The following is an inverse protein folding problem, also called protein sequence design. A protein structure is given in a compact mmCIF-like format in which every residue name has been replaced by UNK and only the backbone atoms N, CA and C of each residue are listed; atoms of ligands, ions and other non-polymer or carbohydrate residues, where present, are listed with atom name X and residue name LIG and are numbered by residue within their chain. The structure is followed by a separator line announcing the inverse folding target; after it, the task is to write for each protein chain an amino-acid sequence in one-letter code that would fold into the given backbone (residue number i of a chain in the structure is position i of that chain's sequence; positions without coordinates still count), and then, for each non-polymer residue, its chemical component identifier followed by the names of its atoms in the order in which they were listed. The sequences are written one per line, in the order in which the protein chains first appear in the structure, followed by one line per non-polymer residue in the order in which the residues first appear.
data_IF_286312291558
#
_entry.id   IF_286312291558
#
_cell.length_a   1.000
_cell.length_b   1.000
_cell.length_c   1.000
_cell.angle_alpha   90.00
_cell.angle_beta   90.00
_cell.angle_gamma   90.00
#
_symmetry.space_group_name_H-M   'P 1'
#
loop_
_entity.id
_entity.type
_entity.pdbx_description
1 polymer ?
#
# COMPACT_ATOMS: atom_id res chain seq x y z
N UNK A 1 11.42 -32.28 -39.80
CA UNK A 1 12.24 -32.21 -38.87
C UNK A 1 10.65 -30.88 -38.12
N UNK A 2 9.73 -31.67 -37.42
CA UNK A 2 8.79 -31.20 -36.78
C UNK A 2 9.18 -30.66 -35.20
N UNK A 3 9.27 -29.05 -34.96
CA UNK A 3 9.67 -28.81 -33.66
C UNK A 3 8.35 -29.03 -33.05
N UNK A 4 8.93 -29.63 -31.63
CA UNK A 4 7.74 -29.92 -30.81
C UNK A 4 6.61 -28.41 -30.65
N UNK A 5 5.58 -28.92 -30.31
CA UNK A 5 4.87 -27.02 -30.20
C UNK A 5 4.66 -26.82 -28.62
N UNK A 6 5.32 -26.33 -27.87
CA UNK A 6 5.24 -26.23 -26.59
C UNK A 6 3.71 -25.61 -26.09
N UNK A 7 3.36 -27.15 -25.53
CA UNK A 7 2.27 -26.33 -24.58
C UNK A 7 2.64 -25.84 -23.86
N UNK A 8 1.55 -24.73 -24.04
CA UNK A 8 1.06 -23.79 -22.81
C UNK A 8 1.12 -24.23 -21.19
N UNK A 9 1.68 -24.20 -20.22
CA UNK A 9 1.54 -25.02 -19.06
C UNK A 9 0.16 -24.35 -18.94
N UNK A 10 -0.94 -25.18 -18.32
CA UNK A 10 -2.38 -25.17 -17.95
C UNK A 10 -2.49 -24.02 -17.60
N UNK A 11 -2.79 -23.04 -17.31
CA UNK A 11 -3.12 -22.07 -15.75
C UNK A 11 -3.94 -23.12 -14.85
N UNK A 12 -3.55 -22.77 -13.83
CA UNK A 12 -4.35 -23.42 -12.80
C UNK A 12 -5.63 -22.77 -12.71
N UNK A 13 -6.74 -23.34 -12.02
CA UNK A 13 -7.76 -22.48 -12.10
C UNK A 13 -7.46 -21.54 -10.79
N UNK A 14 -8.41 -19.87 -11.30
CA UNK A 14 -8.97 -18.94 -10.17
C UNK A 14 -8.86 -18.91 -9.19
N UNK A 15 -8.13 -18.87 -8.27
CA UNK A 15 -9.04 -19.21 -6.75
C UNK A 15 -9.81 -18.22 -6.66
N UNK A 16 -11.00 -18.18 -5.62
CA UNK A 16 -12.13 -17.48 -5.74
C UNK A 16 -11.68 -16.40 -4.89
N UNK A 17 -10.80 -16.35 -4.37
CA UNK A 17 -10.07 -14.60 -3.70
C UNK A 17 -9.41 -14.14 -4.55
N UNK A 18 -8.84 -14.50 -5.62
CA UNK A 18 -7.71 -13.81 -6.69
C UNK A 18 -8.19 -12.22 -6.76
N UNK A 19 -7.41 -11.18 -6.77
CA UNK A 19 -7.66 -10.09 -7.46
C UNK A 19 -7.15 -9.81 -8.72
N UNK A 20 -7.99 -9.43 -9.64
CA UNK A 20 -9.51 -8.87 -9.88
C UNK A 20 -10.01 -10.14 -9.73
N UNK A 21 -11.08 -9.93 -9.20
CA UNK A 21 -12.44 -10.65 -9.25
C UNK A 21 -12.24 -11.86 -10.60
N UNK A 22 -12.33 -13.32 -10.30
CA UNK A 22 -12.26 -14.05 -11.73
C UNK A 22 -13.43 -14.03 -12.59
N UNK A 23 -14.64 -13.00 -12.19
CA UNK A 23 -15.98 -12.78 -13.26
C UNK A 23 -15.14 -11.14 -14.09
N UNK A 24 -14.20 -10.15 -13.73
CA UNK A 24 -14.06 -9.14 -14.32
C UNK A 24 -13.24 -9.00 -15.53
N UNK A 25 -13.30 -8.96 -16.72
CA UNK A 25 -13.13 -8.91 -17.75
C UNK A 25 -12.70 -7.82 -18.50
N UNK A 26 -11.30 -7.31 -18.46
CA UNK A 26 -10.99 -5.58 -19.18
C UNK A 26 -11.00 -5.68 -20.39
N UNK A 27 -11.59 -7.15 -21.34
CA UNK A 27 -11.37 -6.88 -22.71
C UNK A 27 -12.68 -6.24 -23.26
N UNK A 28 -13.48 -6.20 -22.96
CA UNK A 28 -14.41 -5.02 -23.47
C UNK A 28 -14.20 -3.70 -23.31
N UNK A 29 -13.64 -3.41 -22.50
CA UNK A 29 -13.09 -2.03 -22.47
C UNK A 29 -11.60 -1.51 -23.22
N UNK A 30 -10.62 -2.65 -23.72
CA UNK A 30 -9.61 -2.62 -24.22
C UNK A 30 -9.97 -2.58 -25.65
N UNK A 31 -11.38 -3.16 -26.27
CA UNK A 31 -11.59 -3.32 -27.26
C UNK A 31 -12.53 -1.81 -28.08
N UNK A 32 -13.51 -1.69 -26.75
CA UNK A 32 -14.10 -0.56 -27.06
C UNK A 32 -12.50 0.60 -27.83
N UNK A 33 -12.05 1.13 -26.56
CA UNK A 33 -11.01 1.70 -26.41
C UNK A 33 -10.40 1.93 -27.88
N UNK A 34 -9.96 0.63 -28.54
CA UNK A 34 -9.29 0.71 -29.64
C UNK A 34 -9.74 0.88 -30.94
N UNK A 35 -11.24 -0.15 -31.24
CA UNK A 35 -12.33 0.55 -32.09
C UNK A 35 -12.74 1.70 -32.27
N UNK A 36 -12.59 2.51 -31.43
CA UNK A 36 -12.93 4.28 -31.46
C UNK A 36 -11.73 4.82 -31.72
N UNK A 37 -10.79 3.91 -31.76
CA UNK A 37 -9.39 5.46 -32.18
C UNK A 37 -8.67 5.44 -31.17
N UNK A 38 -8.60 5.08 -29.97
CA UNK A 38 -7.62 5.07 -29.29
C UNK A 38 -6.31 4.62 -29.18
N UNK A 39 -5.59 6.11 -28.75
CA UNK A 39 -4.17 6.27 -29.03
C UNK A 39 -3.63 5.91 -27.90
N UNK A 40 -2.60 4.49 -28.37
CA UNK A 40 -1.47 4.33 -27.87
C UNK A 40 -0.07 4.51 -27.63
N UNK A 41 -0.16 6.08 -28.14
CA UNK A 41 0.39 6.99 -27.74
C UNK A 41 0.26 8.50 -27.76
N UNK A 42 -0.25 8.28 -26.62
CA UNK A 42 -0.86 9.83 -26.16
C UNK A 42 0.30 10.60 -25.86
N UNK A 43 -0.31 11.98 -26.23
CA UNK A 43 1.16 13.25 -26.37
C UNK A 43 1.22 14.11 -24.68
N UNK A 44 0.31 13.99 -23.98
CA UNK A 44 0.60 14.80 -22.64
C UNK A 44 -0.85 14.08 -21.80
N UNK A 45 -1.46 15.22 -21.35
CA UNK A 45 -3.00 14.55 -20.98
C UNK A 45 -4.22 14.46 -21.49
N UNK A 46 -3.89 14.15 -22.52
CA UNK A 46 -4.92 13.67 -23.57
C UNK A 46 -5.46 12.57 -23.36
N UNK A 47 -7.02 12.30 -24.11
CA UNK A 47 -7.52 11.13 -24.00
C UNK A 47 -8.06 9.92 -23.17
N UNK A 48 -7.31 8.95 -22.59
CA UNK A 48 -7.77 8.23 -21.84
C UNK A 48 -6.85 8.67 -20.74
N UNK A 49 -5.48 9.36 -20.67
CA UNK A 49 -4.90 9.47 -19.66
C UNK A 49 -5.73 10.38 -18.74
N UNK A 50 -5.98 11.64 -19.76
CA UNK A 50 -6.66 13.06 -19.41
C UNK A 50 -8.17 12.57 -18.77
N UNK A 51 -8.67 11.54 -19.12
CA UNK A 51 -10.17 10.69 -18.49
C UNK A 51 -9.25 10.12 -17.23
N UNK A 52 -9.20 9.20 -17.09
CA UNK A 52 -8.87 8.38 -15.90
C UNK A 52 -7.89 9.22 -14.98
N UNK A 53 -7.25 10.40 -15.28
CA UNK A 53 -6.44 11.59 -13.85
C UNK A 53 -7.86 12.25 -13.15
N UNK A 54 -8.69 12.60 -14.57
CA UNK A 54 -9.95 13.06 -14.01
C UNK A 54 -10.97 12.51 -13.21
N UNK A 55 -11.09 11.20 -13.53
CA UNK A 55 -11.60 10.14 -12.52
C UNK A 55 -11.34 10.23 -11.15
N UNK A 56 -9.89 9.93 -11.04
CA UNK A 56 -9.24 9.89 -9.57
C UNK A 56 -9.45 10.59 -9.66
N UNK A 57 -9.34 12.14 -9.63
CA UNK A 57 -9.67 13.20 -9.01
C UNK A 57 -10.61 13.38 -8.54
N UNK A 58 -11.62 12.78 -8.78
CA UNK A 58 -13.38 13.32 -8.49
C UNK A 58 -13.42 11.95 -7.44
N UNK A 59 -12.53 10.40 -7.62
CA UNK A 59 -13.12 9.91 -6.63
C UNK A 59 -12.21 9.73 -5.66
N UNK A 60 -10.93 10.52 -5.46
CA UNK A 60 -10.72 10.69 -4.05
C UNK A 60 -10.07 12.29 -3.37
N UNK A 61 -10.77 13.04 -4.39
CA UNK A 61 -10.83 14.46 -3.70
C UNK A 61 -10.01 15.31 -3.89
N UNK A 62 -9.19 15.19 -4.98
CA UNK A 62 -8.27 15.56 -4.95
C UNK A 62 -8.08 16.75 -6.74
N UNK A 63 -7.54 18.03 -6.54
CA UNK A 63 -7.71 18.85 -7.70
C UNK A 63 -6.87 18.03 -8.64
N UNK A 64 -5.82 17.63 -8.92
CA UNK A 64 -4.59 17.06 -9.74
C UNK A 64 -4.30 15.59 -9.47
N UNK A 65 -4.24 15.05 -10.61
CA UNK A 65 -3.34 13.38 -10.22
C UNK A 65 -2.59 13.54 -11.83
N UNK A 66 -1.56 12.80 -11.38
CA UNK A 66 -0.40 12.32 -12.55
C UNK A 66 -0.11 10.54 -12.67
N UNK A 67 -0.51 10.17 -13.64
CA UNK A 67 -0.80 8.70 -13.92
C UNK A 67 0.74 8.46 -14.07
N UNK A 68 0.87 7.27 -13.82
CA UNK A 68 2.73 6.78 -13.80
C UNK A 68 2.67 5.01 -13.80
N UNK A 69 3.79 4.92 -14.42
CA UNK A 69 4.20 3.43 -14.94
C UNK A 69 4.06 2.50 -13.04
N UNK A 70 4.65 3.08 -11.46
CA UNK A 70 4.42 2.29 -10.86
C UNK A 70 4.00 3.07 -9.48
N UNK A 71 3.21 2.62 -8.42
CA UNK A 71 3.77 3.30 -7.59
C UNK A 71 4.89 3.64 -6.75
N UNK A 72 5.73 3.39 -7.23
CA UNK A 72 7.50 3.47 -6.71
C UNK A 72 7.84 4.36 -7.51
N UNK A 73 7.05 4.82 -9.06
CA UNK A 73 7.67 5.90 -9.20
C UNK A 73 6.71 7.31 -9.30
N UNK A 74 5.69 6.92 -8.36
CA UNK A 74 4.97 8.41 -8.44
C UNK A 74 5.39 8.79 -6.78
N UNK A 75 5.87 7.60 -5.83
CA UNK A 75 6.63 8.18 -4.52
C UNK A 75 7.92 8.68 -5.06
N UNK A 76 8.62 8.27 -6.25
CA UNK A 76 9.98 8.83 -6.38
C UNK A 76 9.74 10.23 -7.05
N UNK A 77 8.79 10.38 -7.87
CA UNK A 77 8.14 11.83 -8.26
C UNK A 77 7.42 12.81 -6.91
N UNK A 78 6.93 12.18 -6.05
CA UNK A 78 6.75 12.60 -5.05
C UNK A 78 7.95 13.67 -3.87
N UNK A 79 8.95 12.38 -3.58
CA UNK A 79 9.93 13.06 -2.98
C UNK A 79 10.83 13.68 -3.89
N UNK A 80 11.00 13.92 -5.02
CA UNK A 80 11.15 14.54 -6.05
C UNK A 80 11.23 16.09 -5.98
N UNK A 81 9.45 16.30 -6.26
CA UNK A 81 8.08 17.49 -6.16
C UNK A 81 8.68 18.23 -4.56
N UNK A 82 8.67 17.53 -3.66
CA UNK A 82 9.20 18.32 -2.16
C UNK A 82 10.39 18.53 -1.92
N UNK A 83 11.57 18.24 -3.11
CA UNK A 83 12.91 18.84 -2.80
C UNK A 83 13.66 18.13 -1.97
N UNK A 84 13.99 16.71 -2.34
CA UNK A 84 14.71 15.82 -1.48
C UNK A 84 16.28 16.00 -2.14
N UNK A 85 16.89 16.03 -1.29
CA UNK A 85 18.48 16.75 -2.05
C UNK A 85 19.24 15.42 -1.16
N UNK A 86 20.75 14.94 -1.74
CA UNK A 86 21.73 14.07 -1.01
C UNK A 86 21.75 15.15 0.18
N UNK A 87 21.54 14.33 1.12
CA UNK A 87 21.84 14.46 2.67
C UNK A 87 20.84 15.15 3.77
N UNK A 88 19.70 15.24 2.98
CA UNK A 88 18.23 15.24 3.66
C UNK A 88 17.82 13.87 4.16
N UNK A 89 16.81 13.80 5.30
CA UNK A 89 16.08 12.71 5.69
C UNK A 89 14.82 12.95 5.65
N UNK A 90 14.15 11.61 5.72
CA UNK A 90 13.28 11.35 5.42
C UNK A 90 12.48 10.49 6.31
N UNK A 91 11.87 10.58 7.28
CA UNK A 91 11.17 9.68 8.13
C UNK A 91 10.21 8.45 7.29
N UNK A 92 10.63 7.40 7.83
CA UNK A 92 9.28 6.22 7.31
C UNK A 92 9.05 5.22 8.04
N UNK A 93 8.05 4.58 8.38
CA UNK A 93 7.89 3.68 9.00
C UNK A 93 8.29 2.42 8.72
N UNK A 94 9.01 1.78 9.74
CA UNK A 94 9.70 0.56 9.66
C UNK A 94 8.84 -0.87 8.87
N UNK A 95 7.58 -1.00 9.04
CA UNK A 95 6.41 -1.79 8.72
C UNK A 95 6.01 -1.34 7.32
N UNK A 96 6.27 -1.51 6.28
CA UNK A 96 5.79 -0.92 5.10
C UNK A 96 6.73 -1.86 3.75
N UNK A 97 6.36 -1.59 2.81
CA UNK A 97 6.81 -2.39 1.67
C UNK A 97 7.86 -1.57 1.24
N UNK A 98 9.09 -1.93 0.93
CA UNK A 98 9.64 -0.87 0.46
C UNK A 98 10.51 -0.05 -0.46
N UNK A 99 9.33 -0.32 -1.40
CA UNK A 99 9.11 0.75 -2.16
C UNK A 99 8.72 2.69 -1.79
N UNK A 100 7.70 2.27 -0.66
CA UNK A 100 7.50 3.36 0.22
C UNK A 100 8.97 4.43 0.30
N UNK A 101 10.13 3.64 0.73
CA UNK A 101 11.50 4.20 1.27
C UNK A 101 12.57 4.20 -0.09
N UNK A 102 12.58 3.70 -0.81
CA UNK A 102 13.54 3.30 -1.55
C UNK A 102 14.02 4.34 -2.57
N UNK A 103 12.92 5.41 -2.94
CA UNK A 103 12.82 6.25 -4.02
C UNK A 103 13.66 7.41 -3.35
N UNK A 104 13.74 7.30 -2.02
CA UNK A 104 14.19 8.45 -1.18
C UNK A 104 15.81 8.23 -1.45
N UNK A 105 16.18 7.26 -1.14
CA UNK A 105 17.57 6.67 -1.17
C UNK A 105 17.98 6.88 -2.70
N UNK A 106 17.19 6.81 -3.47
CA UNK A 106 17.77 6.99 -5.31
C UNK A 106 18.25 8.24 -5.33
N UNK A 107 17.35 9.57 -4.76
CA UNK A 107 17.57 10.50 -4.35
C UNK A 107 18.96 11.29 -3.51
N UNK A 108 19.34 10.42 -2.86
CA UNK A 108 20.65 10.36 -1.90
C UNK A 108 20.26 10.90 -0.09
N UNK A 109 18.45 10.71 -0.40
CA UNK A 109 18.57 10.83 1.20
C UNK A 109 18.77 9.59 1.57
N UNK A 110 18.96 10.38 3.23
CA UNK A 110 19.37 8.99 4.05
C UNK A 110 17.53 9.35 4.64
N UNK A 111 17.12 7.49 4.76
CA UNK A 111 15.99 7.32 5.25
C UNK A 111 16.14 6.94 7.02
N UNK A 112 15.14 7.66 7.68
CA UNK A 112 15.10 7.57 8.89
C UNK A 112 14.45 6.24 9.04
N UNK A 113 14.26 5.06 9.62
CA UNK A 113 13.40 4.43 10.19
C UNK A 113 12.82 4.32 11.54
N UNK A 114 11.68 4.73 12.23
CA UNK A 114 11.01 4.50 12.90
C UNK A 114 10.26 3.82 13.33
N UNK A 115 9.50 3.37 14.25
CA UNK A 115 8.94 2.39 15.33
C UNK A 115 7.34 2.70 14.61
N UNK A 116 6.18 1.96 14.74
CA UNK A 116 5.12 1.44 14.42
C UNK A 116 4.46 1.47 15.83
N UNK A 117 3.17 1.20 15.76
CA UNK A 117 2.27 1.14 16.76
C UNK A 117 1.73 -0.48 16.46
N UNK A 118 2.15 -1.56 17.63
CA UNK A 118 2.05 -2.72 17.37
C UNK A 118 0.71 -3.63 16.99
N UNK A 119 -0.26 -2.47 16.84
CA UNK A 119 -1.87 -3.17 17.37
C UNK A 119 -2.17 -2.94 15.23
N UNK A 120 -1.54 -2.01 15.02
CA UNK A 120 -2.07 -1.32 13.51
C UNK A 120 -1.10 -1.63 12.80
N UNK A 121 0.24 -1.37 12.82
CA UNK A 121 1.79 -1.72 12.17
C UNK A 121 1.58 0.16 11.71
N UNK A 122 0.74 0.78 11.63
CA UNK A 122 0.72 2.51 11.45
C UNK A 122 2.33 2.59 11.69
N UNK A 123 2.75 3.80 11.48
CA UNK A 123 3.86 4.50 12.18
C UNK A 123 3.21 5.29 13.30
N UNK A 124 4.27 4.69 14.53
CA UNK A 124 4.03 5.73 15.50
C UNK A 124 4.29 7.46 15.69
N UNK A 125 3.43 7.88 15.56
CA UNK A 125 3.76 9.56 15.79
C UNK A 125 4.88 9.59 16.44
N UNK A 126 4.97 9.57 17.82
CA UNK A 126 5.61 9.72 18.89
C UNK A 126 6.89 9.36 18.67
N UNK A 127 7.61 8.00 17.77
CA UNK A 127 8.73 7.79 17.11
C UNK A 127 9.10 8.29 16.01
N UNK A 128 8.08 8.91 15.08
CA UNK A 128 8.57 9.51 14.31
C UNK A 128 8.78 11.12 15.14
N UNK A 129 8.31 11.74 16.05
CA UNK A 129 8.86 13.00 16.57
C UNK A 129 10.09 13.24 17.04
N UNK A 130 10.19 12.17 17.50
CA UNK A 130 11.23 12.21 18.41
C UNK A 130 12.60 12.03 17.42
N UNK A 131 12.27 11.32 16.19
CA UNK A 131 13.48 11.24 15.10
C UNK A 131 13.95 12.29 14.55
N UNK A 132 13.16 13.28 14.84
CA UNK A 132 13.64 14.64 13.71
C UNK A 132 14.61 15.44 14.34
N UNK A 133 15.27 15.78 12.86
CA UNK A 133 16.37 16.62 13.31
C UNK A 133 16.52 17.66 12.28
N UNK A 134 17.52 18.76 12.24
CA UNK A 134 17.39 19.79 11.34
C UNK A 134 17.49 19.29 10.25
N UNK A 135 17.60 18.00 9.78
CA UNK A 135 17.79 17.56 8.49
C UNK A 135 16.51 16.75 7.81
N UNK A 136 15.79 16.88 8.98
CA UNK A 136 14.25 16.06 8.50
C UNK A 136 13.84 16.74 7.69
N UNK A 137 13.52 16.86 6.26
CA UNK A 137 12.66 17.22 5.02
C UNK A 137 11.61 16.65 5.02
N UNK A 138 10.89 16.11 4.87
CA UNK A 138 9.80 14.96 4.78
C UNK A 138 9.63 13.79 5.75
N UNK A 139 8.50 13.66 6.00
CA UNK A 139 7.58 12.12 6.82
C UNK A 139 6.87 11.18 5.44
N UNK A 140 7.04 10.04 5.33
CA UNK A 140 6.37 9.29 4.44
C UNK A 140 5.49 8.62 5.35
N UNK A 141 4.25 8.22 5.15
CA UNK A 141 3.48 7.46 5.61
C UNK A 141 2.63 6.09 5.30
N UNK A 142 2.49 5.03 5.68
CA UNK A 142 1.70 4.20 4.68
C UNK A 142 0.59 3.91 5.60
N UNK A 143 -1.03 3.89 4.37
CA UNK A 143 -1.66 3.49 5.40
C UNK A 143 -2.44 1.38 5.37
N UNK A 144 -1.25 1.17 6.56
CA UNK A 144 -0.79 -0.31 6.49
C UNK A 144 -2.22 -1.17 6.39
N UNK A 145 -2.65 -2.08 5.08
CA UNK A 145 -3.12 -3.02 5.02
C UNK A 145 -4.91 -2.45 4.77
N UNK A 146 -4.87 -1.03 4.57
CA UNK A 146 -5.89 -0.12 4.35
C UNK A 146 -6.45 0.44 6.01
N UNK A 147 -5.52 0.17 7.00
CA UNK A 147 -5.87 0.98 8.22
C UNK A 147 -5.19 2.55 7.88
N UNK A 148 -6.08 3.41 7.95
CA UNK A 148 -5.76 4.90 7.84
C UNK A 148 -4.44 5.54 9.27
N UNK A 149 -3.02 6.04 9.63
CA UNK A 149 -2.43 6.86 10.18
C UNK A 149 -3.38 7.36 11.12
N UNK A 150 -2.84 7.74 12.12
CA UNK A 150 -3.33 9.25 13.31
C UNK A 150 -3.31 10.11 12.22
N UNK A 151 -3.96 10.55 11.40
CA UNK A 151 -3.94 11.61 10.58
C UNK A 151 -3.62 13.22 11.30
N UNK A 152 -4.49 13.51 12.46
CA UNK A 152 -4.42 14.84 12.86
C UNK A 152 -2.83 14.50 13.57
N UNK A 153 -2.28 13.26 14.50
CA UNK A 153 -1.29 13.56 14.65
C UNK A 153 -0.05 13.81 13.68
N UNK A 154 -0.35 13.12 13.01
CA UNK A 154 1.19 13.14 11.73
C UNK A 154 1.08 14.99 11.48
N UNK A 155 -0.39 15.41 11.08
CA UNK A 155 -0.75 16.43 10.78
C UNK A 155 -0.02 17.84 11.62
N UNK A 156 -0.13 17.61 12.50
CA UNK A 156 0.63 18.43 13.83
C UNK A 156 2.16 18.20 13.81
N UNK A 157 2.50 17.07 13.80
CA UNK A 157 4.09 16.91 13.87
C UNK A 157 4.55 17.75 12.00
N UNK A 158 3.81 17.40 11.19
CA UNK A 158 4.62 18.53 9.78
C UNK A 158 4.32 19.49 9.98
N UNK A 159 3.08 20.05 10.71
CA UNK A 159 3.28 21.47 10.98
C UNK A 159 4.05 22.54 11.88
N UNK A 160 4.00 21.16 12.94
CA UNK A 160 5.12 21.64 13.81
C UNK A 160 6.68 22.29 13.36
N UNK A 161 7.55 20.97 12.38
CA UNK A 161 8.21 20.82 11.87
C UNK A 161 8.57 20.98 10.85
N UNK A 162 7.74 21.76 10.50
CA UNK A 162 7.99 22.34 8.64
C UNK A 162 7.96 21.16 7.80
N UNK A 163 8.10 20.14 7.89
CA UNK A 163 7.89 18.76 7.53
C UNK A 163 6.64 18.44 5.89
N UNK A 164 7.70 18.67 4.56
CA UNK A 164 6.73 17.84 3.86
C UNK A 164 5.86 16.62 4.55
N UNK A 165 4.77 16.24 3.46
CA UNK A 165 3.98 15.17 4.25
C UNK A 165 3.27 14.26 2.77
N UNK A 166 4.23 13.02 2.65
CA UNK A 166 3.58 12.30 1.37
C UNK A 166 3.08 11.19 2.10
N UNK A 167 1.72 10.77 1.18
CA UNK A 167 0.79 9.70 2.14
C UNK A 167 0.81 8.09 1.07
N UNK A 168 1.20 7.45 1.62
CA UNK A 168 1.52 6.07 0.13
C UNK A 168 0.21 5.23 0.65
N UNK A 169 -0.86 5.19 0.07
CA UNK A 169 -2.24 5.05 -0.45
C UNK A 169 -2.40 3.91 -1.04
N UNK A 170 -1.27 3.23 -1.10
CA UNK A 170 -1.26 1.96 -2.14
C UNK A 170 -2.27 0.65 -1.28
N UNK A 171 -2.16 0.77 -0.43
CA UNK A 171 -3.22 -0.41 0.57
C UNK A 171 -4.45 0.83 0.97
N UNK A 172 -4.96 1.36 0.64
CA UNK A 172 -5.75 2.15 1.36
C UNK A 172 -7.11 2.91 -0.01
N UNK A 173 -6.75 2.40 -0.97
CA UNK A 173 -8.10 2.82 -1.76
C UNK A 173 -8.75 2.75 -0.75
N UNK A 174 -9.63 4.42 -0.87
CA UNK A 174 -11.23 4.77 -0.30
C UNK A 174 -11.33 4.85 1.08
N UNK A 175 -10.33 4.89 1.72
CA UNK A 175 -10.04 4.27 3.12
C UNK A 175 -10.36 6.23 3.60
N UNK A 176 -11.01 5.90 4.50
CA UNK A 176 -10.81 7.81 5.38
C UNK A 176 -10.72 7.61 7.04
N UNK A 177 -10.62 8.92 7.68
CA UNK A 177 -10.32 8.86 8.62
C UNK A 177 -11.21 9.95 9.32
N UNK A 178 -11.51 10.22 10.21
CA UNK A 178 -12.92 10.85 10.22
C UNK A 178 -13.80 11.42 9.26
N UNK A 179 -14.61 10.60 8.15
CA UNK A 179 -15.19 10.83 7.09
C UNK A 179 -14.16 12.07 5.88
N UNK A 180 -13.27 12.11 6.88
CA UNK A 180 -12.24 12.47 5.16
C UNK A 180 -11.60 11.62 4.58
N UNK A 181 -11.32 11.32 3.37
CA UNK A 181 -10.15 10.58 2.49
C UNK A 181 -8.69 10.52 3.08
N UNK A 182 -8.05 9.59 3.14
CA UNK A 182 -6.86 9.13 2.93
C UNK A 182 -6.31 9.49 1.82
N UNK A 183 -5.17 10.23 1.79
CA UNK A 183 -4.63 10.89 0.64
C UNK A 183 -4.85 12.57 0.14
N UNK A 184 -5.55 13.17 1.15
CA UNK A 184 -6.16 14.35 1.50
C UNK A 184 -5.52 15.20 2.19
N UNK A 185 -4.54 14.53 3.47
CA UNK A 185 -4.32 15.02 4.86
C UNK A 185 -2.97 15.79 4.38
N UNK A 186 -2.02 14.79 3.54
CA UNK A 186 -0.61 15.35 2.97
C UNK A 186 -0.67 16.64 2.29
N UNK A 187 0.98 16.60 1.83
CA UNK A 187 1.36 17.60 0.59
C UNK A 187 1.11 16.93 -0.67
N UNK A 188 1.34 15.49 -0.91
CA UNK A 188 1.29 14.75 -1.97
C UNK A 188 0.81 13.51 -1.15
N UNK A 189 -0.17 13.02 -2.27
CA UNK A 189 -0.60 11.15 -2.01
C UNK A 189 -0.12 10.34 -3.38
N UNK A 190 0.34 9.05 -3.06
CA UNK A 190 1.07 8.67 -4.37
C UNK A 190 -0.03 6.88 -3.60
N UNK A 191 -0.76 6.47 -5.14
CA UNK A 191 -1.08 5.35 -4.63
C UNK A 191 -0.50 4.30 -5.63
N UNK A 192 -0.23 2.94 -5.67
CA UNK A 192 0.35 2.07 -6.80
C UNK A 192 -1.27 1.18 -7.39
N UNK A 193 -1.25 1.10 -8.44
CA UNK A 193 -2.14 0.53 -9.75
C UNK A 193 -1.62 -0.72 -10.22
N UNK A 194 -0.71 -1.37 -9.63
CA UNK A 194 -0.38 -2.85 -10.12
C UNK A 194 -0.45 -3.72 -9.12
N UNK A 195 -0.16 -5.04 -9.68
CA UNK A 195 -0.59 -6.42 -9.02
C UNK A 195 -2.15 -6.50 -8.78
N UNK A 196 -2.23 -7.12 -7.26
CA UNK A 196 -3.30 -7.25 -6.61
C UNK A 196 -4.47 -5.92 -5.92
N UNK A 197 -3.79 -4.79 -6.23
CA UNK A 197 -4.09 -3.35 -5.69
C UNK A 197 -5.86 -3.32 -6.64
N UNK A 198 -6.61 -2.62 -5.28
CA UNK A 198 -7.86 -2.60 -5.61
C UNK A 198 -8.40 -2.56 -6.93
N UNK A 199 -7.62 -1.11 -7.20
CA UNK A 199 -7.59 -0.48 -8.87
C UNK A 199 -6.27 -1.33 -9.40
N UNK A 200 -6.02 -1.76 -10.86
CA UNK A 200 -5.29 -2.08 -11.09
C UNK A 200 -5.18 -2.12 -12.44
N UNK A 201 -4.04 -1.45 -13.25
CA UNK A 201 -4.04 -1.86 -14.18
C UNK A 201 -3.23 -2.72 -15.06
N UNK A 202 -2.57 -3.97 -13.83
CA UNK A 202 -1.47 -4.73 -13.85
C UNK A 202 -0.39 -4.43 -13.75
N UNK A 203 0.02 -3.14 -14.18
CA UNK A 203 1.28 -2.22 -13.78
C UNK A 203 0.26 -0.60 -13.95
N UNK A 204 0.74 -0.17 -13.21
CA UNK A 204 0.59 1.59 -12.98
C UNK A 204 0.90 2.63 -11.62
N UNK A 205 0.50 3.37 -10.97
CA UNK A 205 0.49 4.21 -9.92
C UNK A 205 0.11 5.74 -10.46
N UNK A 206 -0.16 6.60 -9.53
CA UNK A 206 -0.65 7.94 -9.34
C UNK A 206 0.08 8.28 -8.18
N UNK A 207 -0.10 9.64 -8.54
CA UNK A 207 0.57 10.86 -7.67
C UNK A 207 -0.94 11.71 -7.64
N UNK A 208 -1.06 12.26 -6.45
CA UNK A 208 -2.37 13.13 -6.62
C UNK A 208 -1.77 14.24 -5.45
N UNK A 209 -2.08 15.47 -5.91
CA UNK A 209 -2.05 16.81 -4.79
C UNK A 209 -2.93 18.07 -4.86
N UNK A 210 -2.96 18.85 -4.02
CA UNK A 210 -3.36 20.06 -4.17
C UNK A 210 -2.48 21.14 -4.55
N UNK A 211 -1.17 21.42 -3.98
CA UNK A 211 -0.47 21.88 -4.48
C UNK A 211 0.21 22.45 -5.69
N UNK A 212 -0.27 23.26 -6.72
CA UNK A 212 0.38 23.15 -8.20
C UNK A 212 1.54 23.29 -8.47
N UNK A 213 2.46 23.79 -7.37
CA UNK A 213 3.91 24.05 -7.70
C UNK A 213 4.39 22.59 -6.97
N UNK A 214 4.11 21.63 -6.32
CA UNK A 214 4.66 20.15 -6.10
C UNK A 214 3.85 19.13 -7.00
N UNK A 215 2.68 19.23 -7.44
CA UNK A 215 2.41 18.55 -8.95
C UNK A 215 3.16 19.07 -9.94
N UNK A 216 3.17 20.37 -10.45
CA UNK A 216 4.19 20.70 -11.50
C UNK A 216 5.57 20.19 -11.52
N UNK A 217 5.91 20.25 -10.37
CA UNK A 217 7.58 19.38 -10.38
C UNK A 217 7.47 18.00 -10.33
N UNK A 218 6.63 17.05 -9.80
CA UNK A 218 5.86 15.73 -10.18
C UNK A 218 6.09 15.36 -11.70
N UNK A 219 5.24 16.66 -12.34
CA UNK A 219 5.40 16.53 -13.94
C UNK A 219 6.30 16.73 -14.72
N UNK A 220 7.18 17.55 -13.95
CA UNK A 220 8.61 17.76 -15.16
C UNK A 220 9.45 16.56 -14.04
N UNK A 221 9.77 15.77 -12.95
CA UNK A 221 9.92 14.53 -13.49
C UNK A 221 10.02 13.46 -14.34
N UNK A 222 8.51 13.52 -14.26
CA UNK A 222 7.75 12.30 -15.01
C UNK A 222 7.53 12.09 -16.18
N UNK A 223 7.77 13.61 -16.90
CA UNK A 223 7.56 13.79 -18.04
C UNK A 223 8.31 14.81 -19.12
N UNK A 224 8.26 15.37 -19.92
CA UNK A 224 8.77 15.92 -21.01
C UNK A 224 8.22 16.12 -22.33
N UNK A 225 8.70 17.10 -23.04
CA UNK A 225 7.30 17.70 -24.47
C UNK A 225 6.32 18.12 -23.91
N UNK A 226 5.13 17.52 -24.68
CA UNK A 226 3.94 18.11 -24.83
C UNK A 226 3.22 18.11 -23.17
N UNK A 227 3.49 17.21 -22.47
CA UNK A 227 2.95 17.27 -20.88
C UNK A 227 3.33 18.26 -20.21
N UNK A 228 4.83 18.66 -19.92
CA UNK A 228 5.49 19.30 -19.59
C UNK A 228 5.29 21.29 -19.49
N UNK A 229 4.49 21.11 -21.01
CA UNK A 229 4.35 22.64 -22.05
C UNK A 229 3.11 22.63 -21.32
N UNK A 230 2.04 21.86 -21.24
CA UNK A 230 0.68 21.69 -21.05
C UNK A 230 -0.17 21.69 -19.72
N UNK A 231 0.36 20.82 -19.10
CA UNK A 231 0.09 20.46 -17.49
C UNK A 231 0.49 21.61 -16.66
N UNK A 232 2.31 22.31 -16.74
CA UNK A 232 2.78 22.85 -16.00
C UNK A 232 2.26 24.20 -15.51
N UNK A 233 1.79 24.40 -14.44
CA UNK A 233 1.60 26.48 -14.24
C UNK A 233 1.89 27.31 -13.67
N UNK A 234 2.88 26.32 -12.75
CA UNK A 234 3.86 27.30 -12.27
C UNK A 234 4.96 27.95 -13.09
N UNK A 235 4.58 29.66 -12.46
CA UNK A 235 5.86 30.41 -13.05
C UNK A 235 7.19 29.90 -13.40
N UNK A 236 8.30 30.15 -13.97
CA UNK A 236 9.43 30.00 -13.64
C UNK A 236 10.10 28.28 -14.44
N UNK A 237 9.11 28.21 -14.76
CA UNK A 237 9.09 26.47 -15.40
C UNK A 237 9.36 26.29 -16.89
N UNK A 238 9.24 27.42 -17.81
CA UNK A 238 8.86 27.50 -19.02
C UNK A 238 10.46 26.92 -19.54
N UNK A 239 11.51 27.33 -19.17
CA UNK A 239 12.79 27.07 -20.05
C UNK A 239 12.67 25.06 -19.81
N UNK A 240 11.95 24.62 -18.84
CA UNK A 240 11.84 22.79 -18.81
C UNK A 240 10.69 22.16 -19.48
N UNK A 241 10.11 23.05 -20.43
CA UNK A 241 8.73 22.89 -21.14
C UNK A 241 9.29 21.37 -22.05
N UNK A 242 10.60 21.86 -22.80
CA UNK A 242 10.60 20.70 -23.65
C UNK A 242 11.57 19.29 -22.92
N UNK A 243 12.22 19.88 -22.17
CA UNK A 243 13.30 18.31 -21.07
C UNK A 243 12.54 18.00 -20.32
N UNK A 244 11.34 18.31 -19.81
CA UNK A 244 11.25 18.22 -17.78
C UNK A 244 12.69 18.04 -17.29
N UNK A 245 12.75 17.05 -16.00
CA UNK A 245 14.26 16.65 -15.84
C UNK A 245 14.73 15.43 -16.52
N UNK A 246 13.82 14.94 -17.47
CA UNK A 246 14.38 14.01 -18.61
C UNK A 246 14.01 12.64 -18.52
N UNK A 247 13.35 12.21 -17.31
CA UNK A 247 12.82 10.98 -17.35
C UNK A 247 11.38 10.97 -18.03
N UNK A 248 10.70 9.84 -18.25
CA UNK A 248 9.71 9.48 -18.79
C UNK A 248 9.04 8.18 -18.12
N UNK A 249 8.17 8.42 -16.72
CA UNK A 249 7.83 7.17 -15.84
C UNK A 249 6.22 7.53 -15.92
N UNK A 250 5.27 7.67 -17.50
CA UNK A 250 3.91 7.77 -17.46
C UNK A 250 3.72 6.41 -17.63
N UNK A 251 2.26 5.94 -17.28
CA UNK A 251 1.63 4.62 -17.71
C UNK A 251 1.36 4.19 -18.97
N UNK A 252 1.51 2.99 -19.19
CA UNK A 252 0.75 2.79 -20.65
C UNK A 252 -1.04 3.02 -21.06
N UNK A 253 -0.91 3.18 -22.29
CA UNK A 253 -2.28 3.72 -22.25
C UNK A 253 -3.57 3.02 -21.86
N UNK A 254 -2.78 1.53 -22.17
CA UNK A 254 -3.82 0.18 -21.68
C UNK A 254 -4.46 -0.08 -20.75
N UNK A 255 -3.20 0.15 -19.51
CA UNK A 255 -3.47 0.25 -18.27
C UNK A 255 -4.20 1.30 -17.57
N UNK A 256 -4.12 2.15 -18.17
CA UNK A 256 -4.95 3.49 -17.40
C UNK A 256 -6.71 3.20 -18.20
N UNK A 257 -6.73 2.27 -19.80
CA UNK A 257 -7.87 1.77 -19.77
C UNK A 257 -8.56 0.98 -18.45
N UNK A 258 -7.93 0.00 -17.78
CA UNK A 258 -8.50 -0.66 -17.35
C UNK A 258 -8.89 0.02 -16.18
N UNK A 259 -7.77 0.98 -15.56
CA UNK A 259 -7.79 1.79 -14.09
C UNK A 259 -9.51 2.12 -14.22
N UNK A 260 -9.56 3.22 -15.48
CA UNK A 260 -10.88 4.14 -15.30
C UNK A 260 -12.40 2.88 -15.59
N UNK A 261 -12.26 1.74 -16.40
CA UNK A 261 -12.93 0.80 -16.00
C UNK A 261 -13.84 0.34 -14.95
N UNK A 262 -12.62 0.24 -14.11
CA UNK A 262 -12.43 -0.86 -12.81
C UNK A 262 -13.25 0.67 -12.31
N UNK A 263 -12.97 1.98 -12.01
CA UNK A 263 -12.84 2.97 -11.24
C UNK A 263 -14.33 3.27 -11.28
N UNK A 264 -14.96 3.64 -12.75
CA UNK A 264 -16.37 3.87 -13.19
C UNK A 264 -17.31 2.64 -12.57
N UNK A 265 -16.92 1.75 -13.14
CA UNK A 265 -17.97 0.17 -13.38
C UNK A 265 -17.97 -0.43 -11.79
N UNK A 266 -16.82 -0.55 -11.21
CA UNK A 266 -16.81 -1.70 -9.96
C UNK A 266 -15.95 -1.46 -8.42
N UNK A 267 -15.11 -0.01 -8.53
CA UNK A 267 -14.86 0.57 -7.36
C UNK A 267 -15.39 0.66 -6.37
N UNK A 268 -17.01 0.68 -6.17
CA UNK A 268 -17.61 1.63 -5.29
C UNK A 268 -18.17 -0.05 -4.58
N UNK A 269 -18.61 -1.03 -5.70
CA UNK A 269 -19.47 -1.94 -5.30
C UNK A 269 -18.22 -2.86 -4.64
N UNK A 270 -16.86 -3.25 -4.99
CA UNK A 270 -15.92 -3.85 -4.39
C UNK A 270 -15.67 -3.63 -3.33
N UNK A 271 -15.60 -2.12 -3.30
CA UNK A 271 -15.22 -1.54 -1.65
C UNK A 271 -16.41 -2.42 -0.77
N UNK A 272 -17.38 -2.12 -0.90
CA UNK A 272 -18.16 -2.38 -0.31
C UNK A 272 -18.36 -3.72 -0.04
N UNK A 273 -18.48 -4.70 -0.63
CA UNK A 273 -18.42 -5.88 -0.61
C UNK A 273 -17.10 -6.21 0.00
N UNK A 274 -16.01 -5.76 -0.34
CA UNK A 274 -15.10 -6.07 0.81
C UNK A 274 -14.78 -6.06 1.94
N UNK A 275 -15.38 -4.85 2.24
CA UNK A 275 -15.62 -4.62 3.70
C UNK A 275 -16.95 -5.43 4.54
N UNK A 276 -17.85 -5.16 3.96
CA UNK A 276 -18.63 -5.88 4.50
C UNK A 276 -18.31 -7.70 4.50
N UNK A 277 -17.49 -7.95 3.58
CA UNK A 277 -17.11 -9.77 3.69
C UNK A 277 -15.58 -9.52 5.34
N UNK A 278 -15.10 -8.34 4.82
CA UNK A 278 -13.97 -8.67 6.08
C UNK A 278 -14.32 -8.41 7.66
N UNK A 279 -15.30 -7.19 7.50
CA UNK A 279 -16.08 -7.09 8.38
C UNK A 279 -16.79 -8.17 9.62
N UNK A 280 -17.57 -8.83 8.94
CA UNK A 280 -18.00 -10.34 9.59
C UNK A 280 -17.01 -11.36 9.65
N UNK A 281 -15.84 -11.48 9.15
CA UNK A 281 -14.82 -12.14 9.18
C UNK A 281 -14.20 -11.68 10.31
N UNK A 282 -14.12 -10.63 10.77
CA UNK A 282 -13.33 -9.89 12.10
C UNK A 282 -14.37 -9.84 12.93
N UNK A 283 -15.89 -9.97 12.85
CA UNK A 283 -16.51 -10.60 14.22
C UNK A 283 -16.71 -11.90 14.26
N UNK A 284 -16.21 -12.45 13.31
CA UNK A 284 -16.80 -14.30 13.46
C UNK A 284 -15.26 -14.54 14.19
N UNK A 285 -14.17 -13.74 14.18
CA UNK A 285 -13.20 -14.67 14.78
C UNK A 285 -12.48 -13.76 16.31
N UNK A 286 -13.94 -13.24 16.63
CA UNK A 286 -13.46 -11.84 18.14
C UNK A 286 -14.00 -12.81 19.19
N UNK A 287 -12.93 -12.79 20.06
CA UNK A 287 -13.36 -13.70 21.62
C UNK A 287 -12.67 -14.48 21.78
N UNK A 288 -11.52 -14.97 20.00
CA UNK A 288 -11.38 -16.69 20.28
C UNK A 288 -10.08 -16.57 21.41
N UNK A 289 -9.61 -17.38 22.01
CA UNK A 289 -8.28 -17.59 22.66
C UNK A 289 -7.45 -17.13 21.76
N UNK A 290 -6.30 -16.34 22.13
CA UNK A 290 -4.67 -15.71 21.56
C UNK A 290 -5.32 -15.58 20.44
N UNK A 291 -6.27 -14.66 19.98
CA UNK A 291 -6.67 -14.30 18.91
C UNK A 291 -6.71 -12.94 18.41
N UNK A 292 -6.36 -11.65 18.22
CA UNK A 292 -6.64 -10.45 18.48
C UNK A 292 -7.14 -10.08 16.57
N UNK A 293 -8.44 -10.12 16.04
CA UNK A 293 -8.65 -9.78 14.56
C UNK A 293 -7.69 -8.41 14.41
N UNK A 294 -7.98 -8.11 13.09
CA UNK A 294 -7.35 -6.51 12.35
C UNK A 294 -8.00 -5.49 13.69
N UNK A 295 -7.25 -5.03 14.44
CA UNK A 295 -7.72 -3.55 14.99
C UNK A 295 -8.18 -2.55 14.00
N UNK A 296 -9.31 -1.80 14.22
CA UNK A 296 -9.44 -0.69 13.91
C UNK A 296 -10.20 0.37 14.67
N UNK A 297 -9.46 1.22 14.29
CA UNK A 297 -9.40 2.47 15.42
C UNK A 297 -10.84 3.50 15.14
N UNK A 298 -11.57 3.66 16.37
CA UNK A 298 -12.73 4.51 16.77
C UNK A 298 -12.78 5.57 15.53
N UNK A 299 -11.87 6.35 15.28
CA UNK A 299 -11.82 7.29 14.26
C UNK A 299 -11.99 7.02 12.50
N UNK A 300 -11.60 5.96 12.10
CA UNK A 300 -11.15 5.06 10.83
C UNK A 300 -13.16 5.16 10.52
N UNK A 301 -13.53 5.78 9.50
CA UNK A 301 -14.74 5.63 9.48
C UNK A 301 -14.82 4.76 8.07
N UNK A 302 -13.65 4.34 7.35
CA UNK A 302 -13.59 3.03 6.29
C UNK A 302 -12.49 2.92 6.22
N UNK A 303 -11.86 1.60 6.01
CA UNK A 303 -10.62 1.01 5.42
C UNK A 303 -10.42 0.99 4.34
N UNK A 304 -11.35 1.36 3.24
CA UNK A 304 -11.08 1.38 2.02
C UNK A 304 -11.11 -0.14 1.34
N UNK A 305 -9.87 -0.12 0.61
CA UNK A 305 -10.08 -1.85 -0.14
C UNK A 305 -9.44 -2.93 1.01
N UNK A 306 -8.96 -2.36 1.98
CA UNK A 306 -8.31 -3.04 2.67
C UNK A 306 -7.55 -4.35 2.15
N UNK A 307 -6.11 -3.84 1.80
CA UNK A 307 -5.42 -4.36 0.83
C UNK A 307 -4.59 -5.92 1.76
N UNK A 308 -5.25 -5.88 2.94
CA UNK A 308 -4.82 -7.40 3.62
C UNK A 308 -5.76 -7.34 5.07
N UNK A 309 -6.06 -8.85 5.32
CA UNK A 309 -6.27 -9.34 6.17
C UNK A 309 -5.27 -9.64 7.86
N UNK A 310 -5.09 -9.05 8.61
CA UNK A 310 -3.90 -9.56 9.21
C UNK A 310 -4.03 -9.63 10.67
N UNK A 311 -4.79 -10.63 11.02
CA UNK A 311 -5.36 -11.44 12.85
C UNK A 311 -3.55 -11.31 13.15
N UNK A 312 -3.43 -10.92 14.76
CA UNK A 312 -2.43 -10.98 15.34
C UNK A 312 -2.82 -12.52 16.25
N UNK A 313 -1.84 -13.19 16.63
CA UNK A 313 -2.11 -14.09 17.22
C UNK A 313 -0.91 -14.43 18.30
N UNK A 314 -1.25 -14.31 19.86
CA UNK A 314 -0.51 -14.44 21.02
C UNK A 314 0.30 -16.56 20.84
N UNK A 315 1.07 -16.57 20.36
CA UNK A 315 2.10 -17.92 19.95
C UNK A 315 2.31 -18.25 21.59
N UNK A 316 2.98 -17.59 22.79
CA UNK A 316 3.31 -17.60 23.24
C UNK A 316 2.02 -18.18 24.43
N UNK A 317 1.23 -17.53 24.52
CA UNK A 317 -0.15 -17.72 25.06
C UNK A 317 -0.36 -19.13 24.76
N UNK A 318 -0.80 -19.40 23.64
CA UNK A 318 -1.01 -20.97 22.79
C UNK A 318 -0.21 -21.92 22.99
N UNK A 319 1.06 -21.64 23.22
CA UNK A 319 2.40 -22.88 23.48
C UNK A 319 2.78 -23.06 22.31
N UNK A 320 2.53 -22.67 20.73
CA UNK A 320 3.01 -23.03 19.81
C UNK A 320 3.32 -22.48 19.07
N UNK A 321 4.22 -22.20 17.90
CA UNK A 321 4.57 -21.45 17.03
C UNK A 321 3.74 -20.89 16.11
N UNK A 322 4.32 -19.80 15.23
CA UNK A 322 3.46 -19.35 14.05
C UNK A 322 3.04 -20.29 13.43
N UNK A 323 3.85 -20.93 12.76
CA UNK A 323 4.63 -21.90 11.45
C UNK A 323 2.86 -23.56 11.80
N UNK A 324 3.31 -23.83 13.72
CA UNK A 324 2.22 -24.81 13.44
C UNK A 324 1.12 -24.25 13.77
N UNK A 325 0.87 -23.45 14.03
CA UNK A 325 -0.74 -22.79 13.81
C UNK A 325 -0.96 -22.58 12.08
N UNK A 326 -0.42 -22.33 11.85
CA UNK A 326 -0.80 -21.89 9.91
C UNK A 326 -0.85 -23.57 9.74
N UNK A 327 -0.20 -24.73 10.13
CA UNK A 327 -0.22 -25.83 9.36
C UNK A 327 -1.33 -26.31 9.99
N UNK A 328 -2.10 -26.53 11.17
CA UNK A 328 -2.80 -26.41 11.74
C UNK A 328 -4.33 -26.27 10.87
N UNK A 329 -4.38 -24.72 10.81
CA UNK A 329 -5.66 -24.06 9.86
C UNK A 329 -5.40 -24.33 8.80
N UNK A 330 -4.65 -24.82 7.90
CA UNK A 330 -4.55 -25.06 6.56
C UNK A 330 -4.69 -26.94 6.38
N UNK A 331 -4.67 -27.75 7.84
CA UNK A 331 -5.60 -28.88 7.76
C UNK A 331 -6.79 -29.19 7.81
N UNK A 332 -7.18 -27.65 7.81
CA UNK A 332 -8.76 -27.57 8.27
C UNK A 332 -9.40 -26.65 6.17
N UNK A 333 -8.48 -26.94 5.55
CA UNK A 333 -8.76 -26.86 4.35
C UNK A 333 -9.02 -25.46 3.94
N UNK A 334 -8.27 -24.61 4.89
CA UNK A 334 -8.59 -22.80 4.58
C UNK A 334 -7.09 -22.49 4.16
N UNK A 335 -6.98 -21.34 3.51
CA UNK A 335 -5.64 -20.80 2.94
C UNK A 335 -5.56 -19.34 4.35
N UNK A 336 -4.15 -19.61 4.66
CA UNK A 336 -3.74 -18.57 5.91
C UNK A 336 -2.00 -19.00 5.76
N UNK A 337 -1.54 -17.85 5.97
CA UNK A 337 0.13 -17.83 5.92
C UNK A 337 0.59 -16.97 6.92
N UNK A 338 1.56 -16.93 7.29
CA UNK A 338 2.75 -16.44 8.41
C UNK A 338 3.35 -15.50 7.01
N UNK A 339 3.28 -13.45 7.24
CA UNK A 339 3.52 -12.95 6.04
C UNK A 339 5.21 -13.18 6.15
N UNK A 340 5.75 -13.41 5.19
CA UNK A 340 6.40 -13.54 4.63
C UNK A 340 7.76 -12.23 4.25
N UNK A 341 7.19 -10.96 4.35
CA UNK A 341 8.18 -9.85 4.51
C UNK A 341 8.56 -9.60 5.77
N UNK A 342 9.34 -9.21 6.24
CA UNK A 342 10.43 -8.65 7.54
C UNK A 342 10.30 -6.99 8.08
N UNK A 343 10.23 -6.82 8.54
CA UNK A 343 10.28 -4.92 8.47
C UNK A 343 11.14 -4.66 7.87
N UNK A 344 11.25 -3.44 7.52
CA UNK A 344 12.60 -2.89 6.61
C UNK A 344 13.50 -2.81 7.48
N UNK A 345 13.97 -2.80 8.36
CA UNK A 345 15.52 -2.29 9.50
C UNK A 345 15.81 -4.03 9.17
N UNK A 346 15.49 -5.08 8.95
CA UNK A 346 15.76 -6.19 8.71
C UNK A 346 16.01 -6.63 7.71
N UNK A 347 16.06 -5.78 6.59
CA UNK A 347 16.16 -5.80 5.16
C UNK A 347 17.65 -5.53 5.08
N UNK A 348 18.38 -5.90 4.06
CA UNK A 348 19.76 -6.08 3.96
C UNK A 348 20.05 -4.35 3.59
N UNK A 349 18.94 -3.70 2.38
CA UNK A 349 18.86 -2.92 1.62
C UNK A 349 18.79 -1.91 2.30
N UNK A 350 18.72 -1.49 3.69
CA UNK A 350 18.63 -0.67 4.70
C UNK A 350 19.40 -0.55 5.73
N UNK A 351 20.12 -1.95 5.74
CA UNK A 351 21.98 -1.55 6.18
C UNK A 351 22.31 -0.49 5.23
N UNK A 352 22.84 0.64 6.49
CA UNK A 352 23.71 1.53 6.18
C UNK A 352 24.87 1.08 5.13
N UNK A 353 25.35 0.00 5.47
CA UNK A 353 26.88 -0.45 5.63
C UNK A 353 26.49 -1.16 4.06
N UNK A 354 25.31 -1.78 3.25
CA UNK A 354 24.90 -2.34 2.06
C UNK A 354 24.61 -1.06 1.41
N UNK A 355 24.21 0.00 1.21
CA UNK A 355 23.79 0.74 0.42
C UNK A 355 24.75 1.87 -0.43
N UNK A 356 24.59 1.65 -1.52
CA UNK A 356 26.10 2.08 -2.32
C UNK A 356 26.14 3.59 -2.21
N UNK A 357 24.94 4.13 -1.87
CA UNK A 357 24.69 5.61 -2.86
C UNK A 357 25.00 6.80 -1.23
N UNK A 358 26.03 7.64 -0.81
CA UNK A 358 25.69 8.47 0.35
C UNK A 358 26.79 8.30 0.92
N UNK A 359 27.07 9.79 1.62
CA UNK A 359 28.07 9.93 2.76
C UNK A 359 27.48 9.97 4.11
N UNK A 360 26.79 8.67 4.10
CA UNK A 360 25.68 9.04 5.31
C UNK A 360 26.63 8.05 6.56
N UNK A 361 25.95 8.28 7.94
CA UNK A 361 27.12 7.85 8.84
C UNK A 361 26.49 6.24 8.44
N UNK A 362 27.11 5.27 8.48
CA UNK A 362 27.25 4.13 8.29
C UNK A 362 26.81 3.08 9.62
N UNK A 363 26.79 3.38 10.83
CA UNK A 363 26.36 2.96 11.88
C UNK A 363 24.98 1.77 11.77
N UNK A 364 25.18 0.78 11.88
CA UNK A 364 24.31 -0.46 12.20
C UNK A 364 23.27 0.16 12.49
N UNK A 365 21.81 -0.47 11.68
CA UNK A 365 20.72 0.25 12.68
C UNK A 365 20.50 -0.85 14.08
N UNK A 366 19.97 -0.42 15.32
CA UNK A 366 19.87 -1.12 16.48
C UNK A 366 18.64 -2.23 16.19
N UNK A 367 18.53 -3.72 16.04
CA UNK A 367 17.18 -4.50 15.51
C UNK A 367 16.36 -4.17 16.60
N UNK A 368 16.95 -3.78 17.64
CA UNK A 368 15.89 -3.55 18.84
C UNK A 368 15.36 -2.66 19.64
N UNK A 369 15.66 -1.41 18.51
CA UNK A 369 15.22 0.06 17.93
C UNK A 369 13.32 0.13 18.36
N UNK A 370 12.77 -1.34 17.73
CA UNK A 370 11.50 -1.07 16.89
C UNK A 370 11.06 -2.43 17.71
N UNK A 371 10.47 -1.85 19.27
CA UNK A 371 9.82 -3.14 19.18
C UNK A 371 8.08 -3.29 19.15
N UNK A 372 7.73 -2.05 18.73
CA UNK A 372 6.41 -2.48 18.01
C UNK A 372 6.05 -2.62 16.87
N UNK A 373 7.29 -3.02 15.82
CA UNK A 373 7.46 -3.42 14.25
C UNK A 373 7.43 -5.24 14.36
N UNK A 374 8.71 -5.10 15.43
CA UNK A 374 8.63 -6.57 16.07
C UNK A 374 7.60 -7.53 16.35
N UNK A 375 6.77 -7.17 17.89
CA UNK A 375 5.56 -7.55 18.22
C UNK A 375 4.40 -7.47 17.30
N UNK A 376 4.42 -6.48 16.43
CA UNK A 376 3.33 -6.64 14.81
C UNK A 376 3.72 -7.89 14.20
N UNK A 377 4.99 -7.55 13.56
CA UNK A 377 5.39 -8.68 13.05
C UNK A 377 5.73 -10.15 13.22
N UNK A 378 6.12 -10.39 14.48
CA UNK A 378 6.04 -11.87 14.87
C UNK A 378 4.60 -12.56 14.83
N UNK A 379 3.28 -11.87 15.31
CA UNK A 379 2.34 -12.29 15.80
C UNK A 379 1.47 -12.40 14.72
N UNK A 380 1.09 -11.70 13.24
CA UNK A 380 0.59 -11.50 12.34
C UNK A 380 0.14 -12.46 11.58
N UNK A 381 -1.02 -12.88 11.27
CA UNK A 381 -1.13 -14.43 10.11
C UNK A 381 -1.71 -13.49 9.04
N UNK A 382 -1.87 -14.06 7.81
CA UNK A 382 -2.36 -13.46 6.53
C UNK A 382 -3.40 -14.31 6.07
N UNK A 383 -4.81 -14.03 6.22
CA UNK A 383 -6.01 -14.16 5.51
C UNK A 383 -6.52 -13.49 3.98
N UNK A 384 -7.20 -14.79 3.74
CA UNK A 384 -7.35 -14.03 1.88
C UNK A 384 -8.09 -13.10 2.11
N UNK A 385 -8.65 -12.02 1.04
CA UNK A 385 -9.12 -10.90 0.95
C UNK A 385 -10.52 -11.21 0.38
N UNK A 386 -11.18 -11.96 1.51
CA UNK A 386 -12.72 -12.19 0.69
C UNK A 386 -13.29 -11.17 0.01
N UNK A 387 -14.24 -11.25 -0.63
CA UNK A 387 -14.72 -10.11 -1.29
C UNK A 387 -16.25 -10.76 -1.91
N UNK A 388 -17.40 -9.91 -1.57
CA UNK A 388 -18.77 -10.37 -1.50
C UNK A 388 -19.39 -11.84 -2.03
N UNK A 389 -20.54 -12.28 -2.25
CA UNK A 389 -21.20 -13.57 -2.41
C UNK A 389 -20.34 -14.76 -2.53
N UNK A 390 -19.38 -14.63 -3.49
CA UNK A 390 -18.97 -15.80 -4.25
C UNK A 390 -17.37 -16.24 -3.03
N UNK A 391 -16.98 -15.49 -1.92
CA UNK A 391 -16.54 -15.65 -1.18
C UNK A 391 -16.89 -16.17 0.04
N UNK A 392 -18.53 -16.24 0.45
CA UNK A 392 -18.90 -16.53 1.49
C UNK A 392 -18.96 -17.94 2.45
N UNK A 393 -18.76 -18.92 1.29
CA UNK A 393 -18.30 -20.18 2.15
C UNK A 393 -16.95 -20.68 2.18
N UNK A 394 -15.74 -19.62 1.89
CA UNK A 394 -14.77 -19.83 2.31
C UNK A 394 -14.33 -18.81 3.28
N UNK A 395 -15.11 -17.86 3.42
CA UNK A 395 -14.92 -17.11 4.68
C UNK A 395 -15.80 -17.67 6.08
N UNK A 396 -16.98 -18.10 5.79
CA UNK A 396 -17.49 -19.07 6.55
C UNK A 396 -16.65 -20.44 7.30
N UNK A 397 -16.04 -21.43 6.19
CA UNK A 397 -15.16 -22.40 6.61
C UNK A 397 -13.67 -21.56 7.27
N UNK A 398 -13.32 -20.37 6.73
CA UNK A 398 -11.94 -20.17 7.52
C UNK A 398 -12.84 -19.99 9.12
N UNK A 399 -13.62 -19.22 9.36
CA UNK A 399 -14.39 -18.95 10.46
C UNK A 399 -14.44 -20.02 11.58
N UNK A 400 -15.09 -21.20 10.44
CA UNK A 400 -15.16 -22.33 11.59
C UNK A 400 -13.75 -22.84 12.03
N UNK A 401 -12.90 -23.27 11.13
CA UNK A 401 -11.56 -23.25 11.18
C UNK A 401 -10.45 -23.07 12.64
N UNK A 402 -10.90 -21.69 12.82
CA UNK A 402 -10.52 -21.07 13.94
C UNK A 402 -10.75 -21.12 14.86
N UNK A 403 -12.51 -21.24 15.23
CA UNK A 403 -13.12 -22.27 16.32
C UNK A 403 -12.73 -23.64 16.80
N UNK A 404 -12.64 -24.31 15.68
CA UNK A 404 -12.23 -25.68 16.17
C UNK A 404 -10.51 -25.96 16.63
N UNK A 405 -9.75 -24.87 15.74
CA UNK A 405 -8.28 -24.83 16.60
C UNK A 405 -7.97 -24.39 17.65
N UNK A 406 -8.55 -23.19 18.09
CA UNK A 406 -7.77 -22.32 19.00
C UNK A 406 -8.50 -22.57 20.60
N UNK A 407 -9.53 -23.27 20.89
CA UNK A 407 -9.76 -23.69 22.23
C UNK A 407 -9.73 -24.63 22.36
N UNK A 408 -9.04 -25.76 21.96
CA UNK A 408 -8.49 -27.34 21.90
C UNK A 408 -7.29 -26.77 22.63
N UNK A 409 -6.80 -25.37 22.10
CA UNK A 409 -5.08 -24.92 22.79
C UNK A 409 -4.81 -24.30 23.67
N UNK A 410 -5.81 -23.91 23.94
CA UNK A 410 -5.88 -23.18 25.84
C UNK A 410 -6.33 -24.21 26.74
N UNK A 411 -7.28 -25.06 26.23
CA UNK A 411 -7.16 -26.26 27.46
C UNK A 411 -6.22 -27.22 27.93
N UNK A 412 -5.16 -27.23 27.31
CA UNK A 412 -4.06 -27.96 27.66
C UNK A 412 -3.09 -27.48 29.15
N UNK A 413 -3.63 -26.36 29.23
CA UNK A 413 -2.68 -26.13 30.19
C UNK A 413 -3.16 -25.83 31.56
N UNK A 414 -4.58 -25.96 31.87
CA UNK A 414 -5.53 -25.66 32.74
C UNK A 414 -5.78 -27.59 33.77
N UNK A 415 -4.71 -28.62 33.24
CA UNK A 415 -5.18 -29.82 33.56
C UNK A 415 -3.83 -30.04 34.75
N UNK A 416 -2.75 -29.31 34.09
CA UNK A 416 -1.65 -29.80 34.78
C UNK A 416 -1.34 -29.13 36.68
N UNK A 417 -1.76 -28.29 36.61
CA UNK A 417 -2.08 -27.75 38.04
C UNK A 417 -2.99 -28.06 38.99
N UNK A 418 -3.56 -29.18 38.81
CA UNK A 418 -4.52 -29.66 40.34
C UNK A 418 -3.37 -31.23 40.32
N UNK A 419 -2.25 -31.17 41.36
CA UNK A 419 -1.71 -32.27 41.78
C UNK A 419 -0.62 -32.33 41.93
N UNK A 420 0.20 -31.80 43.17
CA UNK A 420 0.66 -32.04 44.34
C UNK A 420 -0.03 -31.71 45.53
#
# INVERSE_FOLDING_TARGET
MDSPSASTPAQAPPQPWSWPPPDYDPLPAIQRYLSEGGSLTPKGRDGIIAACEDALCARFDQPRAVLMSSGTMALYAAYFAVGIEPGDEVICPTVTFHATATPALHLGAKVVLVDVDPETGCVDPAAAAAAVTPRTKAIVTNAQWGHPVDQEAVAALCQRHSLAWIEDISHAHGASWKGRQVGTWGDLACASLGAEKMLTGGMGGVLMGRRDDLVDRAVLCSHYLFRSKTDVRTPGYEGLARTGYGLKLGIHPLAAVVVLDQLENHFDRWVIERDDSLRRLREGLTGLPGLRPPVIRPEVTSMGAWYGFKPWVDTKGLGLSREELVARLQAHGIEVDAPGSPPLHRLPLFDPACYPVGGWDKAPLDPDAFPGATKYSEGILSLPMFTGEADKDALRNTVTAFHDVLPGLGAGKMSSTRGA
#
